data_IF_361043718252
#
_entry.id   IF_361043718252
#
_cell.length_a   1.000
_cell.length_b   1.000
_cell.length_c   1.000
_cell.angle_alpha   90.00
_cell.angle_beta   90.00
_cell.angle_gamma   90.00
#
_symmetry.space_group_name_H-M   'P 1'
#
loop_
_entity.id
_entity.type
_entity.pdbx_description
1 polymer ?
#
# COMPACT_ATOMS: atom_id res chain seq x y z
N UNK A 1 -24.35 64.08 -38.71
CA UNK A 1 -23.65 63.20 -37.95
C UNK A 1 -23.61 63.06 -36.96
N UNK A 2 -24.16 61.25 -37.42
CA UNK A 2 -24.69 60.50 -36.30
C UNK A 2 -23.29 59.28 -35.79
N UNK A 3 -23.05 59.53 -34.53
CA UNK A 3 -22.04 58.96 -34.14
C UNK A 3 -22.91 57.80 -33.01
N UNK A 4 -22.56 56.47 -34.41
CA UNK A 4 -22.31 55.16 -33.93
C UNK A 4 -21.79 54.65 -32.60
N UNK A 5 -22.27 54.08 -31.54
CA UNK A 5 -22.03 53.51 -30.23
C UNK A 5 -21.94 52.04 -30.39
N UNK A 6 -20.62 51.70 -30.62
CA UNK A 6 -20.29 49.92 -30.72
C UNK A 6 -20.20 50.01 -29.11
N UNK A 7 -20.93 48.91 -28.55
CA UNK A 7 -21.16 48.31 -27.21
C UNK A 7 -20.37 46.77 -27.48
N UNK A 8 -19.50 46.64 -27.41
CA UNK A 8 -18.73 45.49 -27.01
C UNK A 8 -18.63 44.58 -26.37
N UNK A 9 -20.11 43.60 -25.98
CA UNK A 9 -20.35 42.85 -25.33
C UNK A 9 -18.71 41.89 -25.26
N UNK A 10 -18.41 41.67 -24.37
CA UNK A 10 -17.30 40.72 -23.66
C UNK A 10 -18.02 39.94 -22.65
N UNK A 11 -17.91 38.32 -23.70
CA UNK A 11 -18.41 36.87 -23.36
C UNK A 11 -17.35 36.68 -22.37
N UNK A 12 -17.53 36.96 -20.71
CA UNK A 12 -16.83 35.82 -20.34
C UNK A 12 -17.01 34.59 -19.98
N UNK A 13 -16.85 33.78 -20.91
CA UNK A 13 -17.24 32.53 -20.64
C UNK A 13 -16.44 31.73 -19.12
N UNK A 14 -16.80 31.79 -18.42
CA UNK A 14 -16.60 31.06 -16.69
C UNK A 14 -16.46 29.33 -17.18
N UNK A 15 -15.38 29.14 -17.74
CA UNK A 15 -15.09 27.90 -17.37
C UNK A 15 -14.69 27.31 -16.00
N UNK A 16 -16.08 26.81 -15.44
CA UNK A 16 -15.27 26.09 -14.44
C UNK A 16 -14.87 24.15 -14.51
N UNK A 17 -14.06 24.71 -14.29
CA UNK A 17 -13.26 23.47 -13.79
C UNK A 17 -13.93 22.52 -13.25
N UNK A 18 -14.50 21.61 -13.51
CA UNK A 18 -14.83 20.82 -12.47
C UNK A 18 -13.81 20.03 -11.81
N UNK A 19 -12.84 20.37 -10.60
CA UNK A 19 -12.15 19.46 -10.01
C UNK A 19 -12.29 18.09 -9.55
N UNK A 20 -11.88 17.37 -10.80
CA UNK A 20 -11.74 16.10 -11.02
C UNK A 20 -11.60 15.09 -9.49
N UNK A 21 -11.94 14.93 -8.32
CA UNK A 21 -12.20 14.32 -7.11
C UNK A 21 -11.33 12.64 -7.47
N UNK A 22 -10.04 12.58 -7.87
CA UNK A 22 -9.32 11.52 -7.82
C UNK A 22 -9.75 10.42 -7.32
N UNK A 23 -9.88 10.62 -6.12
CA UNK A 23 -9.90 9.53 -4.95
C UNK A 23 -11.04 9.04 -5.21
N UNK A 24 -12.08 9.65 -5.83
CA UNK A 24 -13.52 9.20 -6.55
C UNK A 24 -13.39 7.81 -7.61
N UNK A 25 -12.72 8.68 -8.50
CA UNK A 25 -12.85 8.75 -9.72
C UNK A 25 -12.02 7.09 -10.48
N UNK A 26 -10.41 7.43 -9.47
CA UNK A 26 -9.47 6.29 -10.13
C UNK A 26 -9.47 5.37 -9.02
N UNK A 27 -9.87 5.47 -7.63
CA UNK A 27 -10.00 4.51 -6.33
C UNK A 27 -10.93 4.19 -5.99
N UNK A 28 -11.15 2.60 -5.12
CA UNK A 28 -12.35 1.47 -4.92
C UNK A 28 -11.64 1.83 -3.02
N UNK A 29 -12.59 1.71 -2.19
CA UNK A 29 -12.15 1.06 -1.16
C UNK A 29 -12.70 -0.46 -0.92
N UNK A 30 -11.96 -1.32 0.05
CA UNK A 30 -11.95 -2.70 0.72
C UNK A 30 -12.61 -2.30 1.86
N UNK A 31 -14.09 -3.06 1.92
CA UNK A 31 -14.79 -2.98 3.07
C UNK A 31 -15.62 -4.51 3.36
N UNK A 32 -16.69 -4.61 4.85
CA UNK A 32 -16.68 -5.88 4.95
C UNK A 32 -18.29 -5.64 4.14
N UNK A 33 -18.46 -5.08 2.96
CA UNK A 33 -19.88 -5.35 2.13
C UNK A 33 -18.75 -5.62 0.65
N UNK A 34 -18.02 -5.30 0.61
CA UNK A 34 -17.29 -5.75 -1.12
C UNK A 34 -15.96 -6.42 -1.09
N UNK A 35 -15.54 -7.02 0.22
CA UNK A 35 -14.61 -8.03 0.32
C UNK A 35 -15.08 -8.98 1.61
N UNK A 36 -14.19 -10.09 1.29
CA UNK A 36 -13.89 -11.32 2.38
C UNK A 36 -12.71 -10.65 3.50
N UNK A 37 -11.87 -9.95 2.78
CA UNK A 37 -10.50 -10.04 3.88
C UNK A 37 -10.75 -9.09 4.81
N UNK A 38 -9.86 -9.78 6.00
CA UNK A 38 -9.43 -9.43 6.93
C UNK A 38 -8.79 -7.80 6.77
N UNK A 39 -9.43 -6.70 7.76
CA UNK A 39 -8.63 -5.58 7.24
C UNK A 39 -8.02 -5.11 8.73
N UNK A 40 -6.35 -4.96 8.13
CA UNK A 40 -5.48 -4.71 9.43
C UNK A 40 -5.11 -3.48 9.22
N UNK A 41 -5.69 -2.21 9.01
CA UNK A 41 -4.39 -1.28 8.22
C UNK A 41 -3.60 -0.88 9.39
N UNK A 42 -2.46 -1.16 9.07
CA UNK A 42 -1.16 -1.09 10.50
C UNK A 42 -0.88 0.23 10.70
N UNK A 43 -0.32 0.58 9.96
CA UNK A 43 0.08 1.94 9.84
C UNK A 43 -0.96 3.01 10.15
N UNK A 44 -2.08 2.96 10.40
CA UNK A 44 -3.51 3.74 11.31
C UNK A 44 -3.61 3.86 12.77
N UNK A 45 -3.01 2.35 13.24
CA UNK A 45 -2.42 2.10 15.04
C UNK A 45 -0.93 2.41 14.93
N UNK A 46 -0.62 1.71 16.52
CA UNK A 46 0.75 1.87 16.62
C UNK A 46 1.23 0.60 16.61
N UNK A 47 0.66 -0.30 15.81
CA UNK A 47 1.51 -1.78 15.80
C UNK A 47 1.96 -1.96 14.51
N UNK A 48 2.89 -0.83 14.21
CA UNK A 48 4.04 -0.95 12.81
C UNK A 48 5.52 -0.31 13.80
N UNK A 49 6.25 -0.35 12.67
CA UNK A 49 7.49 -0.48 12.95
C UNK A 49 7.72 0.89 14.01
N UNK A 50 7.28 2.11 13.34
CA UNK A 50 7.76 3.41 14.38
C UNK A 50 6.94 3.64 15.58
N UNK A 51 5.42 2.48 15.83
CA UNK A 51 5.23 2.73 16.71
C UNK A 51 4.28 3.33 17.44
N UNK A 52 3.77 4.34 16.68
CA UNK A 52 2.34 4.97 16.31
C UNK A 52 1.66 5.21 14.77
N UNK A 53 0.20 6.01 15.32
CA UNK A 53 0.17 5.98 14.02
C UNK A 53 0.94 6.96 13.03
N UNK A 54 0.84 6.49 11.88
CA UNK A 54 1.64 7.05 10.93
C UNK A 54 0.72 8.42 9.87
N UNK A 55 1.47 9.49 9.54
CA UNK A 55 0.80 10.32 8.95
C UNK A 55 0.17 10.12 7.38
N UNK A 56 -1.44 10.73 7.67
CA UNK A 56 -2.00 10.88 6.29
C UNK A 56 -2.73 9.39 6.40
N UNK A 57 -2.84 8.86 7.55
CA UNK A 57 -3.61 7.63 8.15
C UNK A 57 -5.08 8.09 8.96
N UNK A 58 -6.26 8.61 8.66
CA UNK A 58 -6.99 9.08 9.84
C UNK A 58 -8.00 7.73 9.76
N UNK A 59 -7.74 7.41 9.10
CA UNK A 59 -8.92 6.05 9.31
C UNK A 59 -8.74 4.59 8.67
N UNK A 60 -8.74 3.57 9.39
CA UNK A 60 -8.05 1.79 8.97
C UNK A 60 -9.08 1.79 7.66
N UNK A 61 -8.97 2.52 6.13
CA UNK A 61 -9.96 2.31 5.18
C UNK A 61 -8.76 1.58 3.89
N UNK A 62 -8.32 0.64 3.67
CA UNK A 62 -7.83 0.12 2.26
C UNK A 62 -8.10 1.37 0.97
N UNK A 63 -7.77 1.88 0.27
CA UNK A 63 -7.71 2.32 -0.81
C UNK A 63 -7.02 1.72 -1.92
N UNK A 64 -7.40 1.02 -2.99
CA UNK A 64 -6.19 0.75 -4.50
C UNK A 64 -6.96 1.51 -5.42
N UNK A 65 -6.21 1.26 -6.47
CA UNK A 65 -6.70 1.94 -7.92
C UNK A 65 -7.58 0.87 -8.19
N UNK A 66 -8.73 0.94 -9.06
CA UNK A 66 -10.06 0.10 -9.50
C UNK A 66 -9.63 -1.20 -9.87
N UNK A 67 -8.76 -1.31 -10.98
CA UNK A 67 -7.78 -2.18 -11.49
C UNK A 67 -7.47 -3.10 -10.31
N UNK A 68 -6.19 -2.46 -9.72
CA UNK A 68 -6.01 -3.20 -8.69
C UNK A 68 -6.72 -3.84 -7.87
N UNK A 69 -7.95 -3.38 -7.35
CA UNK A 69 -9.43 -3.69 -6.71
C UNK A 69 -10.07 -4.94 -7.40
N UNK A 70 -10.35 -4.88 -8.64
CA UNK A 70 -10.70 -5.58 -9.76
C UNK A 70 -9.80 -6.93 -9.53
N UNK A 71 -8.03 -6.90 -9.50
CA UNK A 71 -7.33 -8.02 -9.41
C UNK A 71 -7.37 -8.47 -8.11
N UNK A 72 -7.73 -7.94 -6.95
CA UNK A 72 -7.82 -8.19 -6.41
C UNK A 72 -8.93 -9.54 -5.34
N UNK A 73 -9.70 -8.65 -6.55
CA UNK A 73 -11.64 -9.77 -5.96
C UNK A 73 -10.93 -11.41 -6.81
N UNK A 74 -10.48 -11.35 -7.52
CA UNK A 74 -9.90 -12.42 -8.07
C UNK A 74 -9.52 -13.43 -7.02
N UNK A 75 -8.55 -13.00 -6.69
CA UNK A 75 -7.63 -13.52 -5.83
C UNK A 75 -8.58 -13.87 -4.46
N UNK A 76 -9.12 -13.05 -3.99
CA UNK A 76 -10.46 -13.80 -3.09
C UNK A 76 -11.30 -14.99 -3.41
N UNK A 77 -11.72 -15.12 -5.20
CA UNK A 77 -12.13 -15.62 -5.18
C UNK A 77 -11.75 -16.94 -5.16
N UNK A 78 -10.53 -16.97 -5.84
CA UNK A 78 -9.40 -18.07 -5.53
C UNK A 78 -9.56 -19.08 -4.52
N UNK A 79 -9.42 -18.18 -3.33
CA UNK A 79 -9.13 -18.57 -1.96
C UNK A 79 -9.77 -18.77 -1.12
N UNK A 80 -11.73 -18.40 -1.79
CA UNK A 80 -13.02 -19.12 -1.19
C UNK A 80 -12.84 -20.36 -1.39
N UNK A 81 -12.16 -20.77 -2.57
CA UNK A 81 -12.47 -21.88 -3.01
C UNK A 81 -12.04 -23.07 -1.89
N UNK A 82 -11.02 -22.67 -0.95
CA UNK A 82 -10.11 -23.31 -0.04
C UNK A 82 -10.32 -23.16 0.92
N UNK A 83 -11.58 -22.15 1.10
CA UNK A 83 -11.95 -21.64 2.85
C UNK A 83 -11.00 -20.71 3.49
N UNK A 84 -10.32 -19.84 2.86
CA UNK A 84 -8.74 -19.24 2.68
C UNK A 84 -9.70 -17.67 2.73
N UNK A 85 -8.80 -16.80 3.47
CA UNK A 85 -9.36 -15.27 3.00
C UNK A 85 -7.86 -14.59 3.44
N UNK A 86 -8.02 -13.21 2.78
CA UNK A 86 -7.01 -11.87 2.70
C UNK A 86 -6.55 -11.81 4.34
N UNK A 87 -5.80 -11.19 5.10
CA UNK A 87 -5.52 -10.35 5.74
C UNK A 87 -4.90 -9.25 5.06
N UNK A 88 -4.96 -7.99 5.17
CA UNK A 88 -4.62 -6.76 4.52
C UNK A 88 -3.94 -6.08 5.87
N UNK A 89 -2.59 -5.77 4.93
CA UNK A 89 -1.85 -4.88 6.12
C UNK A 89 -1.70 -3.54 5.75
N UNK A 90 -1.52 -3.01 4.58
CA UNK A 90 -1.60 -1.86 3.84
C UNK A 90 -1.94 -1.80 2.13
N UNK A 91 -2.42 -0.13 2.35
CA UNK A 91 -2.70 -0.49 0.48
C UNK A 91 -2.23 0.52 -0.22
N UNK A 92 -3.15 1.58 -0.48
CA UNK A 92 -2.19 2.79 -0.74
C UNK A 92 -1.95 3.58 0.58
N UNK A 93 -0.61 3.89 0.27
CA UNK A 93 0.14 4.85 1.01
C UNK A 93 0.18 6.46 0.60
N UNK A 94 -0.30 7.47 1.17
CA UNK A 94 0.41 8.76 1.01
C UNK A 94 1.77 8.83 0.99
N UNK A 95 2.40 9.93 0.04
CA UNK A 95 3.66 10.55 0.02
C UNK A 95 3.60 10.86 1.29
N UNK A 96 2.86 11.85 1.91
CA UNK A 96 3.35 12.25 3.68
C UNK A 96 3.59 11.16 4.60
N UNK A 97 2.91 9.80 4.06
CA UNK A 97 3.45 8.90 5.24
C UNK A 97 4.39 7.94 5.16
N UNK A 98 5.32 8.16 3.15
CA UNK A 98 6.45 7.69 3.20
C UNK A 98 7.45 8.97 3.74
N UNK A 99 7.36 9.71 3.72
CA UNK A 99 7.68 11.01 4.14
C UNK A 99 8.02 10.81 5.70
N UNK A 100 7.09 10.59 6.30
CA UNK A 100 6.95 10.40 7.90
C UNK A 100 7.52 9.25 8.11
N UNK A 101 8.31 8.19 7.30
CA UNK A 101 9.36 6.97 7.68
C UNK A 101 10.73 7.22 7.29
N UNK A 102 10.82 8.47 6.63
CA UNK A 102 11.82 8.99 6.26
C UNK A 102 12.77 9.54 7.79
N UNK A 103 11.44 10.60 8.10
CA UNK A 103 11.61 11.28 9.16
C UNK A 103 11.98 10.74 10.67
N UNK A 104 11.05 9.30 10.60
CA UNK A 104 11.57 8.62 11.48
C UNK A 104 12.96 8.20 11.57
N UNK A 105 13.09 7.44 10.49
CA UNK A 105 14.45 6.49 10.44
C UNK A 105 15.85 7.42 10.17
N UNK A 106 15.22 8.62 10.37
CA UNK A 106 16.87 9.42 10.77
C UNK A 106 16.84 10.08 11.98
N UNK A 107 15.73 9.36 12.81
CA UNK A 107 15.78 10.22 14.42
C UNK A 107 16.71 8.45 14.82
N UNK A 108 17.76 8.58 14.72
CA UNK A 108 18.17 7.19 15.60
C UNK A 108 18.74 6.75 16.85
N UNK A 109 17.76 7.67 17.61
CA UNK A 109 17.36 7.60 19.12
C UNK A 109 15.93 6.89 19.24
N UNK A 110 15.69 6.97 18.31
CA UNK A 110 13.82 6.71 18.45
C UNK A 110 14.00 4.80 17.87
N UNK A 111 14.78 4.01 18.80
CA UNK A 111 14.59 2.27 18.85
C UNK A 111 13.27 1.82 19.55
N UNK A 112 12.30 2.24 19.92
CA UNK A 112 11.14 1.31 20.94
C UNK A 112 10.68 0.79 20.13
N UNK A 113 10.48 0.22 18.94
CA UNK A 113 10.29 -0.74 17.86
C UNK A 113 11.54 -1.71 17.90
N UNK A 114 12.84 -1.51 17.69
CA UNK A 114 13.65 -2.40 17.51
C UNK A 114 13.75 -3.88 17.23
N UNK A 115 13.17 -4.42 18.61
CA UNK A 115 13.63 -5.51 18.91
C UNK A 115 12.12 -6.54 18.75
N UNK A 116 10.97 -5.59 18.06
CA UNK A 116 10.10 -6.46 17.37
C UNK A 116 10.22 -6.36 16.09
N UNK A 117 10.98 -4.91 15.69
CA UNK A 117 10.39 -4.78 13.72
C UNK A 117 12.16 -5.13 13.16
N UNK A 118 13.31 -4.64 13.81
CA UNK A 118 14.55 -4.81 13.51
C UNK A 118 15.40 -5.46 14.12
N UNK A 119 15.53 -5.90 14.88
CA UNK A 119 16.35 -6.06 15.90
C UNK A 119 17.48 -6.41 15.26
N UNK A 120 18.06 -7.28 14.49
CA UNK A 120 19.29 -7.10 13.70
C UNK A 120 20.26 -6.55 12.78
N UNK A 121 18.90 -5.41 12.24
CA UNK A 121 19.40 -4.26 11.81
C UNK A 121 19.81 -3.08 11.88
N UNK A 122 20.80 -1.94 11.70
CA UNK A 122 21.00 -0.69 12.77
C UNK A 122 20.07 0.15 12.24
N UNK A 123 19.83 1.24 12.99
CA UNK A 123 18.43 1.97 12.37
C UNK A 123 19.40 3.05 11.59
N UNK A 124 20.45 3.29 11.19
CA UNK A 124 20.92 4.03 10.32
C UNK A 124 21.48 3.39 8.61
N UNK A 125 21.11 2.19 9.38
CA UNK A 125 21.56 1.19 8.04
C UNK A 125 20.49 0.80 6.74
N UNK A 126 19.24 1.50 7.55
CA UNK A 126 17.57 1.01 6.62
C UNK A 126 17.86 1.11 5.50
N UNK A 127 18.13 2.95 4.92
CA UNK A 127 18.23 3.56 3.86
C UNK A 127 19.29 2.61 2.79
N UNK A 128 20.78 2.20 2.79
CA UNK A 128 21.30 1.37 2.88
C UNK A 128 21.12 -0.12 2.17
N UNK A 129 20.15 -0.67 3.47
CA UNK A 129 19.68 -2.12 3.11
C UNK A 129 18.56 -1.78 2.38
N UNK A 130 17.69 -1.16 2.41
CA UNK A 130 16.37 -0.59 1.15
C UNK A 130 15.21 -1.23 1.93
N UNK A 131 14.94 -1.10 3.21
CA UNK A 131 14.21 -1.20 3.98
C UNK A 131 13.11 0.00 4.04
N UNK A 132 13.58 1.49 3.82
CA UNK A 132 13.29 2.72 4.31
C UNK A 132 14.19 3.33 2.53
N UNK A 133 12.79 3.96 2.09
CA UNK A 133 12.96 4.41 0.84
C UNK A 133 12.18 6.04 0.81
N UNK A 134 12.86 6.84 -0.48
CA UNK A 134 11.94 7.99 -0.54
C UNK A 134 10.39 8.00 -1.15
N UNK A 135 10.66 6.73 -2.01
CA UNK A 135 9.40 6.58 -2.82
C UNK A 135 8.38 5.06 -2.79
N UNK A 136 7.40 4.88 -2.55
CA UNK A 136 6.82 3.42 -2.43
C UNK A 136 6.10 3.57 -3.57
N UNK A 137 6.40 2.35 -3.87
CA UNK A 137 4.71 1.74 -5.08
C UNK A 137 3.35 1.55 -4.42
N UNK A 138 3.67 1.71 -3.38
CA UNK A 138 2.04 2.07 -2.04
C UNK A 138 1.43 3.37 -2.91
N UNK A 139 2.22 4.50 -2.41
CA UNK A 139 1.75 5.67 -3.21
C UNK A 139 0.74 5.74 -4.71
N UNK A 140 1.17 4.85 -5.30
CA UNK A 140 0.75 4.93 -7.10
C UNK A 140 -0.28 4.01 -6.98
N UNK A 141 -1.62 3.42 -5.52
CA UNK A 141 -2.08 2.98 -5.48
C UNK A 141 -2.10 1.76 -5.79
N UNK A 142 -1.68 0.97 -6.44
CA UNK A 142 -1.57 -0.34 -6.96
C UNK A 142 -0.82 -1.80 -6.24
N UNK A 143 -0.25 -0.92 -4.87
CA UNK A 143 0.65 -2.06 -4.01
C UNK A 143 -0.25 -2.38 -3.25
N UNK A 144 -0.12 -3.25 -2.20
CA UNK A 144 -0.85 -4.04 -1.49
C UNK A 144 0.32 -4.75 -1.09
N UNK A 145 0.00 -4.55 0.76
CA UNK A 145 0.53 -5.52 1.71
C UNK A 145 -0.23 -6.48 2.73
N UNK A 146 -0.33 -7.92 2.34
CA UNK A 146 -1.35 -8.87 2.88
C UNK A 146 -0.47 -10.23 3.11
N UNK A 147 -1.52 -11.09 3.64
CA UNK A 147 -1.12 -12.22 4.27
C UNK A 147 -2.54 -13.23 3.73
N UNK A 148 -2.37 -14.65 4.04
CA UNK A 148 -3.47 -15.10 3.99
C UNK A 148 -3.67 -15.51 5.35
N UNK A 149 -4.86 -15.59 5.73
CA UNK A 149 -5.24 -16.04 7.11
C UNK A 149 -4.71 -17.57 7.69
N UNK A 150 -4.76 -18.11 8.87
CA UNK A 150 -4.44 -18.83 9.25
C UNK A 150 -2.81 -19.64 8.84
N UNK A 151 -2.41 -19.33 8.07
CA UNK A 151 -1.34 -19.22 7.10
C UNK A 151 0.19 -19.18 7.85
N UNK A 152 0.89 -19.66 8.75
CA UNK A 152 2.69 -19.33 9.31
C UNK A 152 3.41 -19.13 8.03
N UNK A 153 4.14 -17.39 7.67
CA UNK A 153 4.49 -16.75 6.77
C UNK A 153 6.18 -17.05 7.60
N UNK A 154 6.28 -17.45 8.71
CA UNK A 154 7.74 -17.34 9.16
C UNK A 154 8.02 -16.30 9.81
N UNK A 155 7.92 -14.85 9.16
CA UNK A 155 7.86 -14.10 10.04
C UNK A 155 6.79 -12.46 9.96
N UNK A 156 6.42 -12.04 11.08
CA UNK A 156 5.59 -10.87 10.62
C UNK A 156 5.65 -9.92 9.69
N UNK A 157 4.86 -9.46 9.44
CA UNK A 157 4.55 -8.04 8.52
C UNK A 157 5.61 -6.77 9.06
N UNK A 158 6.58 -6.12 8.45
CA UNK A 158 7.45 -5.42 8.48
C UNK A 158 8.37 -5.75 9.19
N UNK A 159 9.10 -6.97 9.34
CA UNK A 159 10.01 -7.37 9.98
C UNK A 159 11.36 -7.34 9.23
N UNK A 160 12.38 -6.82 9.57
CA UNK A 160 12.91 -5.72 8.20
C UNK A 160 14.37 -7.14 9.09
N UNK A 161 14.88 -7.74 8.04
CA UNK A 161 15.33 -9.14 7.97
C UNK A 161 15.48 -10.17 6.91
N UNK A 162 16.66 -10.25 6.35
CA UNK A 162 16.44 -11.35 4.90
C UNK A 162 15.70 -12.60 5.55
N UNK A 163 15.21 -12.93 6.70
CA UNK A 163 13.90 -14.14 6.49
C UNK A 163 12.77 -13.47 6.11
N UNK A 164 12.44 -12.33 6.19
CA UNK A 164 10.99 -11.75 5.01
C UNK A 164 11.46 -11.86 3.72
N UNK A 165 12.64 -12.26 3.28
CA UNK A 165 13.01 -12.25 1.73
C UNK A 165 11.55 -13.53 1.29
N UNK A 166 10.81 -13.35 0.22
CA UNK A 166 9.96 -14.43 -0.68
C UNK A 166 10.41 -16.05 -0.22
N UNK A 167 11.77 -16.14 -0.62
CA UNK A 167 12.29 -17.59 -0.99
C UNK A 167 13.90 -17.60 -0.14
N UNK A 168 13.35 -16.91 1.00
CA UNK A 168 14.38 -17.10 2.29
C UNK A 168 14.78 -18.43 2.67
N UNK A 169 16.28 -19.20 2.88
CA UNK A 169 16.48 -20.22 3.59
C UNK A 169 16.29 -20.54 4.88
N UNK A 170 16.15 -19.62 5.69
CA UNK A 170 15.81 -19.62 6.68
C UNK A 170 14.37 -19.53 7.92
N UNK A 171 13.75 -19.46 6.55
CA UNK A 171 11.92 -20.51 6.98
C UNK A 171 11.95 -21.96 7.09
N UNK A 172 10.90 -22.65 7.50
CA UNK A 172 10.74 -24.15 7.62
C UNK A 172 10.07 -24.22 6.54
N UNK A 173 10.36 -25.71 5.82
CA UNK A 173 9.61 -25.77 4.33
C UNK A 173 8.23 -25.49 4.48
N UNK A 174 7.42 -25.65 5.11
CA UNK A 174 5.97 -25.20 5.41
C UNK A 174 5.51 -23.97 5.38
N UNK A 175 6.63 -22.81 6.11
CA UNK A 175 6.18 -21.34 5.79
C UNK A 175 6.79 -21.11 4.11
N UNK A 176 7.75 -21.67 4.30
CA UNK A 176 8.02 -21.39 2.06
C UNK A 176 6.85 -22.13 1.47
N UNK A 177 6.56 -23.04 2.10
CA UNK A 177 5.32 -23.72 0.98
C UNK A 177 3.94 -22.62 0.94
N UNK A 178 3.59 -21.89 2.22
CA UNK A 178 2.83 -20.98 2.38
C UNK A 178 3.15 -19.28 1.80
N UNK A 179 3.94 -18.97 1.95
CA UNK A 179 4.94 -18.09 1.49
C UNK A 179 4.50 -18.26 -0.52
N UNK A 180 4.96 -19.34 -1.51
CA UNK A 180 4.89 -19.87 -2.49
C UNK A 180 3.34 -19.63 -2.86
N UNK A 181 2.41 -20.50 -1.83
CA UNK A 181 0.96 -20.58 -2.58
C UNK A 181 0.45 -19.31 -2.16
N UNK A 182 0.68 -18.16 -1.62
CA UNK A 182 0.59 -16.69 -1.49
C UNK A 182 0.93 -16.24 -3.14
N UNK A 183 2.28 -16.24 -2.83
CA UNK A 183 2.93 -15.56 -4.37
C UNK A 183 1.85 -16.14 -5.34
N UNK A 184 2.18 -17.79 -5.71
CA UNK A 184 1.22 -17.92 -6.89
C UNK A 184 -0.33 -17.61 -7.46
N UNK A 185 -0.98 -17.28 -6.11
CA UNK A 185 -2.15 -17.25 -6.19
C UNK A 185 -2.48 -15.40 -6.67
N UNK A 186 -1.62 -14.32 -6.15
CA UNK A 186 -1.46 -13.29 -6.19
C UNK A 186 -0.87 -12.98 -7.83
N UNK A 187 0.29 -13.59 -8.22
CA UNK A 187 0.89 -13.55 -9.53
C UNK A 187 -0.17 -14.69 -10.40
N UNK A 188 -1.09 -15.19 -10.49
CA UNK A 188 -1.94 -15.67 -11.32
C UNK A 188 -3.17 -14.71 -11.54
N UNK A 189 -3.43 -13.92 -11.17
CA UNK A 189 -4.36 -12.79 -10.55
C UNK A 189 -3.89 -11.70 -10.90
N UNK A 190 -2.59 -11.16 -11.64
CA UNK A 190 -2.09 -10.03 -12.15
C UNK A 190 -1.16 -9.39 -11.49
N UNK A 191 -0.84 -9.73 -10.36
CA UNK A 191 0.06 -8.79 -9.19
C UNK A 191 1.61 -9.51 -9.66
N UNK A 192 2.52 -8.88 -9.14
CA UNK A 192 3.91 -9.31 -9.36
C UNK A 192 4.61 -9.18 -7.69
N UNK A 193 5.28 -10.06 -7.10
CA UNK A 193 5.53 -10.23 -5.77
C UNK A 193 7.06 -9.46 -5.54
N UNK A 194 7.45 -8.47 -4.92
CA UNK A 194 8.54 -7.81 -4.13
C UNK A 194 9.60 -9.09 -3.52
N UNK A 195 10.60 -9.51 -4.63
CA UNK A 195 11.12 -10.46 -3.88
C UNK A 195 11.96 -10.55 -1.86
N UNK A 196 12.16 -9.65 -1.93
CA UNK A 196 12.55 -8.97 -0.44
C UNK A 196 11.83 -9.31 0.65
N UNK A 197 10.42 -9.41 0.08
CA UNK A 197 9.24 -9.01 1.01
C UNK A 197 8.16 -10.00 0.77
N UNK A 198 7.42 -11.05 1.68
CA UNK A 198 6.53 -11.94 1.03
C UNK A 198 5.39 -11.80 1.11
N UNK A 199 5.26 -10.17 1.97
CA UNK A 199 3.59 -10.12 1.86
C UNK A 199 3.29 -8.42 0.61
N UNK A 200 4.82 -8.36 -0.36
CA UNK A 200 4.63 -7.39 -0.89
C UNK A 200 4.52 -7.33 -2.48
N UNK A 201 2.94 -7.10 -2.83
CA UNK A 201 2.71 -7.41 -4.24
C UNK A 201 2.11 -6.25 -4.57
N UNK A 202 2.65 -5.68 -6.37
CA UNK A 202 2.00 -4.69 -7.43
C UNK A 202 1.86 -5.26 -8.22
N UNK A 203 0.82 -4.33 -8.81
CA UNK A 203 -0.07 -5.05 -10.34
C UNK A 203 0.41 -4.60 -11.26
N UNK A 204 0.62 -5.96 -11.60
CA UNK A 204 1.47 -5.64 -13.24
C UNK A 204 1.92 -4.61 -14.01
N UNK A 205 0.05 -4.04 -14.70
CA UNK A 205 -0.35 -3.42 -15.27
C UNK A 205 -0.99 -2.27 -14.48
N UNK A 206 -0.26 -1.66 -13.86
CA UNK A 206 -0.53 -0.28 -12.90
C UNK A 206 -0.66 1.07 -14.11
N UNK A 207 -2.38 1.79 -13.38
CA UNK A 207 -2.76 2.64 -13.92
C UNK A 207 -1.94 3.66 -13.84
N UNK A 208 -1.00 4.47 -13.19
CA UNK A 208 -0.27 5.10 -12.71
C UNK A 208 1.34 4.81 -12.29
N UNK A 209 2.12 4.37 -12.98
CA UNK A 209 3.27 3.96 -12.85
C UNK A 209 4.32 4.84 -12.34
N UNK A 210 3.88 5.99 -12.64
CA UNK A 210 5.14 7.00 -12.53
C UNK A 210 3.75 8.37 -11.41
N UNK A 211 2.93 8.18 -11.35
CA UNK A 211 2.48 9.22 -10.32
C UNK A 211 2.06 8.64 -8.81
N UNK A 212 2.63 9.40 -8.03
CA UNK A 212 2.87 9.84 -6.44
C UNK A 212 1.76 10.28 -6.08
N UNK A 213 0.69 9.57 -5.66
CA UNK A 213 -0.45 10.24 -4.92
C UNK A 213 -0.49 10.49 -3.30
N UNK A 214 -0.61 12.08 -2.98
CA UNK A 214 -0.87 12.30 -1.26
C UNK A 214 -2.13 12.31 -0.79
N UNK A 215 -2.75 12.04 -0.97
CA UNK A 215 -4.19 12.17 -0.36
C UNK A 215 -4.96 11.60 0.92
N UNK A 216 -5.05 11.90 1.79
CA UNK A 216 -5.52 11.21 3.42
C UNK A 216 -6.19 10.23 3.07
N UNK A 217 -6.19 9.31 3.84
CA UNK A 217 -7.24 8.27 4.09
C UNK A 217 -7.80 8.73 4.93
N UNK A 218 -9.27 9.20 4.96
CA UNK A 218 -10.63 8.65 5.57
C UNK A 218 -11.87 8.75 5.29
#
# INVERSE_FOLDING_TARGET
>A
MMRQLFVLLSLSILLSGSHINIKKEYFSTLNTQNSSAVIEMRYFGSNNFLGRQVQGYKAPICYLSNEATSALKKVEIALKKEQLRLVIFDCYRPQRAVDDFVLWAKKLNDTKMKDIYYPQVQKKDLFKEGYIAAKSGHSRGSTIDLSISTLDMGTPFDYFDPRSHTMSPKVTPAQLKNRLYLKKVMEDNGFKNYPKEWWHYTLKNEPFPKKYFDFVIE
#
